data_IF_527531052362
#
_entry.id   IF_527531052362
#
_cell.length_a   1.000
_cell.length_b   1.000
_cell.length_c   1.000
_cell.angle_alpha   90.00
_cell.angle_beta   90.00
_cell.angle_gamma   90.00
#
_symmetry.space_group_name_H-M   'P 1'
#
loop_
_entity.id
_entity.type
_entity.pdbx_description
1 polymer ?
#
# COMPACT_ATOMS: atom_id res chain seq x y z
N UNK A 1 31.42 3.71 -3.77
CA UNK A 1 31.23 4.31 -2.45
C UNK A 1 29.91 3.82 -1.83
N UNK A 2 30.47 3.49 -0.63
CA UNK A 2 29.51 2.93 0.73
C UNK A 2 29.38 3.93 1.50
N UNK A 3 27.98 4.12 1.21
CA UNK A 3 28.18 5.13 3.36
C UNK A 3 27.32 4.57 3.76
N UNK A 4 27.96 3.89 5.02
CA UNK A 4 27.51 3.70 6.00
C UNK A 4 27.01 4.88 7.15
N UNK A 5 25.72 4.75 7.29
CA UNK A 5 25.62 5.96 8.34
C UNK A 5 24.92 5.59 9.44
N UNK A 6 25.82 5.65 10.63
CA UNK A 6 26.06 5.15 12.12
C UNK A 6 24.53 6.04 12.62
N UNK A 7 24.29 4.90 13.77
CA UNK A 7 23.19 5.22 14.65
C UNK A 7 23.56 5.92 15.26
N UNK A 8 22.57 7.03 15.62
CA UNK A 8 22.61 7.55 17.32
C UNK A 8 21.17 7.90 17.43
N UNK A 9 20.70 7.70 18.90
CA UNK A 9 19.24 7.64 19.50
C UNK A 9 19.11 9.14 19.64
N UNK A 10 18.18 9.94 19.01
CA UNK A 10 17.66 10.57 19.41
C UNK A 10 16.08 11.13 19.03
N UNK A 11 15.07 10.49 19.98
CA UNK A 11 13.91 10.59 19.96
C UNK A 11 13.35 11.88 19.05
N UNK A 12 13.45 11.80 18.20
CA UNK A 12 12.46 12.64 16.49
C UNK A 12 12.43 11.34 16.00
N UNK A 13 10.97 11.89 15.37
CA UNK A 13 10.71 10.56 15.27
C UNK A 13 10.80 10.81 13.28
N UNK A 14 12.08 10.81 13.50
CA UNK A 14 12.68 10.49 11.80
C UNK A 14 11.82 9.41 10.93
N UNK A 15 11.79 10.64 9.91
CA UNK A 15 10.94 10.36 8.46
C UNK A 15 11.91 9.45 7.75
N UNK A 16 11.61 8.42 7.94
CA UNK A 16 13.21 6.81 7.25
C UNK A 16 12.48 6.54 6.02
N UNK A 17 13.15 7.18 5.42
CA UNK A 17 13.48 6.79 3.54
C UNK A 17 13.53 5.38 3.10
N UNK A 18 13.23 4.61 2.46
CA UNK A 18 13.51 3.44 1.89
C UNK A 18 13.37 3.16 0.43
N UNK A 19 14.41 2.48 -0.55
CA UNK A 19 14.99 2.53 -1.57
C UNK A 19 14.10 0.98 -1.84
N UNK A 20 14.16 0.78 -3.20
CA UNK A 20 13.83 -0.93 -3.71
C UNK A 20 15.00 -1.34 -3.17
N UNK A 21 14.68 -2.52 -2.31
CA UNK A 21 15.59 -3.76 -2.31
C UNK A 21 16.00 -3.42 -0.32
N UNK A 22 15.83 -2.57 0.26
CA UNK A 22 16.31 -1.82 1.11
C UNK A 22 15.38 -3.16 2.14
N UNK A 23 16.17 -3.12 3.01
CA UNK A 23 15.50 -4.34 4.18
C UNK A 23 14.94 -3.30 5.27
N UNK A 24 13.46 -3.63 5.14
CA UNK A 24 12.62 -3.04 6.47
C UNK A 24 12.51 -3.40 7.60
N UNK A 25 13.16 -2.70 8.73
CA UNK A 25 13.10 -3.27 9.90
C UNK A 25 11.45 -3.05 10.76
N UNK A 26 11.17 -4.11 10.74
CA UNK A 26 9.49 -4.33 10.45
C UNK A 26 10.02 -5.31 12.41
N UNK A 27 9.52 -4.81 13.22
CA UNK A 27 9.91 -5.32 14.56
C UNK A 27 8.83 -6.73 14.86
N UNK A 28 9.71 -7.66 14.99
CA UNK A 28 9.07 -9.29 15.41
C UNK A 28 8.12 -9.11 16.48
N UNK A 29 6.81 -8.76 16.09
CA UNK A 29 5.81 -8.64 17.22
C UNK A 29 4.47 -8.27 16.58
N UNK A 30 4.85 -7.71 15.77
CA UNK A 30 3.77 -6.98 14.94
C UNK A 30 3.05 -7.47 13.66
N UNK A 31 4.31 -8.20 13.08
CA UNK A 31 4.17 -9.02 11.82
C UNK A 31 3.94 -10.69 12.12
N UNK A 32 3.24 -11.53 12.00
CA UNK A 32 3.25 -12.51 11.98
C UNK A 32 3.75 -13.03 10.76
N UNK A 33 5.19 -13.81 10.35
CA UNK A 33 5.61 -14.39 9.49
C UNK A 33 4.81 -15.20 8.93
N UNK A 34 3.68 -15.94 9.20
CA UNK A 34 2.45 -16.75 8.63
C UNK A 34 1.26 -15.78 7.88
N UNK A 35 1.55 -14.63 8.40
CA UNK A 35 0.31 -13.47 8.01
C UNK A 35 0.72 -12.81 6.67
N UNK A 36 -0.34 -13.17 5.57
CA UNK A 36 0.07 -12.57 4.36
C UNK A 36 0.14 -10.66 4.55
N UNK A 37 -1.07 -10.65 5.28
CA UNK A 37 -1.69 -9.28 5.39
C UNK A 37 -0.95 -8.64 5.90
N UNK A 38 0.49 -8.89 7.14
CA UNK A 38 0.86 -8.48 7.98
C UNK A 38 1.81 -7.40 7.62
N UNK A 39 1.76 -7.29 6.10
CA UNK A 39 2.86 -6.08 5.49
C UNK A 39 2.02 -5.49 4.32
N UNK A 40 1.73 -4.47 4.60
CA UNK A 40 0.88 -3.12 3.68
C UNK A 40 1.69 -2.70 2.27
N UNK A 41 1.17 -1.80 1.62
CA UNK A 41 1.51 -1.43 0.36
C UNK A 41 3.44 -1.37 0.11
N UNK A 42 3.96 -1.64 -1.27
CA UNK A 42 5.25 -1.31 -0.79
C UNK A 42 6.08 -2.01 -0.11
N UNK A 43 5.67 -3.08 0.30
CA UNK A 43 6.73 -4.09 1.67
C UNK A 43 6.48 -5.16 0.99
N UNK A 44 7.47 -6.04 0.47
CA UNK A 44 7.16 -7.55 -0.14
C UNK A 44 8.02 -8.32 1.13
N UNK A 45 6.74 -9.67 1.54
CA UNK A 45 7.15 -10.58 2.78
C UNK A 45 8.10 -11.43 1.67
N UNK A 46 9.59 -11.52 1.64
CA UNK A 46 10.46 -12.14 1.79
C UNK A 46 10.72 -13.37 2.28
N UNK A 47 11.35 -14.31 1.64
CA UNK A 47 10.94 -15.92 3.04
C UNK A 47 11.98 -15.46 4.40
N UNK A 48 13.16 -14.78 4.18
CA UNK A 48 13.73 -14.04 5.04
C UNK A 48 13.81 -12.97 5.67
N UNK A 49 13.25 -12.20 5.03
CA UNK A 49 13.06 -10.65 5.66
C UNK A 49 12.35 -9.57 4.64
N UNK A 50 11.38 -8.88 5.25
CA UNK A 50 10.54 -7.99 4.50
C UNK A 50 11.39 -6.84 4.17
N UNK A 51 11.17 -6.62 2.79
CA UNK A 51 12.01 -5.80 1.32
C UNK A 51 11.09 -4.61 0.94
N UNK A 52 11.88 -3.61 1.04
CA UNK A 52 10.99 -2.50 0.29
C UNK A 52 11.07 -2.90 -0.90
N UNK A 53 9.82 -2.76 -1.61
CA UNK A 53 9.13 -2.93 -2.99
C UNK A 53 9.32 -1.28 -3.98
N UNK A 54 8.93 -0.65 -3.08
CA UNK A 54 8.74 0.91 -3.59
C UNK A 54 9.98 2.03 -2.68
N UNK A 55 10.33 3.41 -3.47
CA UNK A 55 10.80 4.09 -2.90
C UNK A 55 9.63 5.08 -2.17
N UNK A 56 10.10 5.60 -0.78
CA UNK A 56 9.13 5.73 0.25
C UNK A 56 9.44 5.82 1.64
N UNK A 57 8.60 6.68 2.28
CA UNK A 57 8.34 6.91 3.29
C UNK A 57 7.82 5.67 4.02
N UNK A 58 8.62 4.67 5.19
CA UNK A 58 7.70 4.01 5.88
C UNK A 58 6.78 4.53 7.42
N UNK A 59 5.59 4.49 6.89
CA UNK A 59 4.18 4.58 7.77
C UNK A 59 3.79 3.75 8.65
N UNK A 60 3.76 4.05 9.48
CA UNK A 60 2.44 3.02 9.91
C UNK A 60 1.39 3.92 10.44
N UNK A 61 0.05 3.36 9.79
CA UNK A 61 -1.10 4.04 9.99
C UNK A 61 -1.90 3.48 10.97
N UNK A 62 -1.57 4.54 12.21
CA UNK A 62 -1.85 3.55 13.53
C UNK A 62 -3.66 3.93 13.43
N UNK A 63 -4.55 4.80 12.34
CA UNK A 63 -5.78 4.76 12.39
C UNK A 63 -6.86 3.46 11.67
N UNK A 64 -5.98 2.62 11.22
CA UNK A 64 -6.91 1.65 10.56
C UNK A 64 -6.55 0.20 10.28
N UNK A 65 -5.17 -0.34 10.39
CA UNK A 65 -4.21 -1.37 10.91
C UNK A 65 -2.36 -0.77 11.32
N UNK A 66 -2.70 -1.56 12.14
CA UNK A 66 -1.00 -1.63 12.33
C UNK A 66 -0.32 -1.95 11.35
N UNK A 67 -0.64 -2.37 10.75
CA UNK A 67 -0.03 -2.63 8.90
C UNK A 67 0.87 -1.67 8.83
N UNK A 68 2.79 -1.87 8.53
CA UNK A 68 3.45 -0.90 8.20
C UNK A 68 3.31 -0.97 6.77
N UNK A 69 3.23 0.14 6.13
CA UNK A 69 3.28 0.67 4.72
C UNK A 69 4.39 1.45 4.25
N UNK A 70 4.62 1.54 2.94
CA UNK A 70 5.70 2.71 2.39
C UNK A 70 4.74 3.16 1.83
N UNK A 71 4.93 4.93 1.68
CA UNK A 71 4.38 6.21 1.58
C UNK A 71 5.24 6.76 0.36
N UNK A 72 4.44 6.38 -1.26
CA UNK A 72 5.10 7.12 -2.52
C UNK A 72 4.02 7.99 -3.10
N UNK A 73 4.67 9.32 -3.17
CA UNK A 73 4.06 9.89 -3.87
C UNK A 73 3.43 9.59 -5.80
N UNK A 74 2.62 8.77 -6.15
CA UNK A 74 2.33 8.13 -7.02
C UNK A 74 0.93 8.78 -7.50
N UNK A 75 0.57 9.74 -8.53
CA UNK A 75 -0.22 9.76 -9.47
C UNK A 75 -1.63 8.96 -9.94
N UNK A 76 -0.93 7.84 -10.19
CA UNK A 76 -2.05 6.37 -10.31
C UNK A 76 -2.70 6.07 -8.93
N UNK A 77 -3.77 5.88 -8.72
CA UNK A 77 -4.26 4.83 -7.56
C UNK A 77 -4.56 3.76 -7.96
N UNK A 78 -4.34 3.35 -6.69
CA UNK A 78 -4.16 1.28 -6.53
C UNK A 78 -5.39 1.50 -5.70
N UNK A 79 -6.08 0.35 -6.39
CA UNK A 79 -7.89 -0.08 -5.30
C UNK A 79 -7.10 -0.24 -4.38
N UNK A 80 -7.98 -0.11 -3.27
CA UNK A 80 -7.97 -0.26 -1.99
C UNK A 80 -8.89 -0.82 -1.10
N UNK A 81 -9.69 -1.98 -0.36
CA UNK A 81 -10.70 -2.55 -0.29
C UNK A 81 -11.25 -1.59 0.69
N UNK A 82 -12.93 -0.57 1.27
CA UNK A 82 -13.14 0.13 2.03
C UNK A 82 -12.65 1.88 1.03
N UNK A 83 -12.38 2.26 0.12
CA UNK A 83 -11.79 2.94 -0.17
C UNK A 83 -13.07 3.61 -1.11
N UNK A 84 -13.49 4.95 -1.01
CA UNK A 84 -14.38 5.64 -1.31
C UNK A 84 -13.93 6.13 -2.48
N UNK A 85 -14.28 6.01 -3.81
CA UNK A 85 -13.78 6.33 -5.22
C UNK A 85 -14.62 7.08 -5.99
N UNK A 86 -14.11 8.60 -6.74
CA UNK A 86 -15.32 8.45 -8.00
C UNK A 86 -14.76 8.43 -9.06
N UNK A 87 -15.62 7.52 -9.95
CA UNK A 87 -15.30 7.42 -11.24
C UNK A 87 -16.06 7.63 -12.37
N UNK A 88 -16.12 7.40 -13.85
CA UNK A 88 -17.00 7.93 -14.99
C UNK A 88 -17.13 6.30 -15.19
N UNK A 89 -18.20 6.35 -15.68
CA UNK A 89 -19.13 5.54 -16.66
C UNK A 89 -18.51 5.21 -17.85
N UNK A 90 -18.03 4.18 -18.30
CA UNK A 90 -17.58 4.45 -19.71
C UNK A 90 -18.13 3.62 -20.67
N UNK A 91 -19.15 2.35 -20.04
CA UNK A 91 -19.74 1.40 -20.57
C UNK A 91 -20.79 1.06 -19.97
N UNK A 92 -22.16 0.18 -20.33
CA UNK A 92 -23.10 -0.14 -19.89
C UNK A 92 -23.19 -1.30 -20.17
N UNK A 93 -23.68 -2.78 -19.42
CA UNK A 93 -24.29 -3.84 -20.10
C UNK A 93 -25.52 -3.99 -19.16
N UNK A 94 -26.45 -4.89 -19.58
CA UNK A 94 -27.18 -5.61 -19.32
C UNK A 94 -26.82 -5.78 -17.33
N UNK A 95 -25.81 -6.08 -17.11
CA UNK A 95 -26.07 -7.10 -15.51
C UNK A 95 -24.79 -5.76 -14.87
N UNK A 96 -23.99 -5.21 -15.77
CA UNK A 96 -23.14 -3.98 -15.03
C UNK A 96 -22.56 -2.83 -15.87
N UNK A 97 -22.10 -1.99 -14.96
CA UNK A 97 -21.77 -0.48 -15.50
C UNK A 97 -20.02 -1.12 -15.65
N UNK A 98 -18.96 -0.72 -16.51
CA UNK A 98 -17.78 -0.84 -16.75
C UNK A 98 -17.68 0.77 -16.40
N UNK A 99 -16.61 1.29 -15.02
CA UNK A 99 -15.87 2.52 -14.41
C UNK A 99 -15.05 2.28 -14.88
N UNK A 100 -14.33 4.02 -14.88
CA UNK A 100 -12.94 4.33 -15.28
C UNK A 100 -12.86 5.18 -13.65
N UNK A 101 -11.74 4.06 -12.96
CA UNK A 101 -11.66 5.17 -11.52
C UNK A 101 -9.61 5.23 -11.40
N UNK A 102 -9.57 5.49 -12.83
CA UNK A 102 -7.69 5.66 -12.88
C UNK A 102 -6.74 4.77 -12.20
N UNK A 103 -7.28 3.57 -12.45
CA UNK A 103 -6.44 2.49 -11.63
C UNK A 103 -5.29 1.85 -12.54
N UNK A 104 -4.74 1.06 -12.13
CA UNK A 104 -3.28 0.02 -13.56
C UNK A 104 -4.09 -0.78 -13.93
N UNK A 105 -5.37 -1.47 -13.29
CA UNK A 105 -5.96 -2.48 -13.72
C UNK A 105 -7.07 -2.25 -15.16
N UNK A 106 -6.90 -1.31 -15.30
CA UNK A 106 -8.32 -0.30 -16.26
C UNK A 106 -9.51 -0.14 -15.77
N UNK A 107 -10.61 -0.67 -16.35
CA UNK A 107 -12.14 -0.14 -15.66
C UNK A 107 -12.36 -1.66 -14.84
N UNK A 108 -12.78 -0.96 -13.65
CA UNK A 108 -13.80 -1.36 -12.30
C UNK A 108 -15.21 -1.60 -13.20
N UNK A 109 -15.36 -3.11 -12.11
CA UNK A 109 -17.08 -3.38 -12.74
C UNK A 109 -18.00 -3.06 -11.65
N UNK A 110 -19.11 -2.65 -11.67
CA UNK A 110 -20.07 -2.00 -10.61
C UNK A 110 -21.59 -2.67 -11.50
N UNK A 111 -22.18 -3.42 -10.32
CA UNK A 111 -23.43 -4.73 -10.58
C UNK A 111 -24.36 -3.58 -10.51
N UNK A 112 -25.43 -3.72 -11.74
CA UNK A 112 -26.52 -2.88 -11.53
C UNK A 112 -27.81 -3.34 -10.44
N UNK A 113 -27.43 -4.40 -9.77
CA UNK A 113 -28.14 -4.54 -8.82
C UNK A 113 -27.30 -3.91 -7.18
N UNK A 114 -26.32 -3.38 -7.51
CA UNK A 114 -25.38 -2.83 -6.37
C UNK A 114 -25.95 -1.07 -6.00
N UNK A 115 -27.35 -0.65 -6.26
CA UNK A 115 -27.66 0.63 -6.07
C UNK A 115 -28.86 0.22 -5.53
N UNK A 116 -28.79 1.29 -4.02
CA UNK A 116 -30.44 1.19 -3.59
C UNK A 116 -31.41 1.83 -4.19
N UNK A 117 -32.44 0.72 -4.80
CA UNK A 117 -33.82 1.30 -5.76
C UNK A 117 -34.46 1.94 -5.20
#
# INVERSE_FOLDING_TARGET
IWMVTSNEGSSSSSARVYLPGDTVPIEAGIVSSYDPNAVGFGIRLDEDCPRAAVAGLLSVESAVSDTPCIDNTRKRYIPKRGDMVLGVVVQRTAEFYRVDINGPTGTANLPALAFNG
#
